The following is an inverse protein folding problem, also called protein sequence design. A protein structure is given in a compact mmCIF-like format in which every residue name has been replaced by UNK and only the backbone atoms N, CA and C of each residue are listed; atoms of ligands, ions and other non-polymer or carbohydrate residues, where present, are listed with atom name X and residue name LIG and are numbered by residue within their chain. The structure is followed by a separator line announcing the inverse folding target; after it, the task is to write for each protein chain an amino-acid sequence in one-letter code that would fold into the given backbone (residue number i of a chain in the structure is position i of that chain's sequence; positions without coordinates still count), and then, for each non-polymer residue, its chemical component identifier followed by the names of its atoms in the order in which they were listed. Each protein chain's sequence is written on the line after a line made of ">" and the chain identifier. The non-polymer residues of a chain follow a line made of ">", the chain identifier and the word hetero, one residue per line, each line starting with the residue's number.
data_IF_159514861555
#
_entry.id   IF_159514861555
#
_cell.length_a   1.000
_cell.length_b   1.000
_cell.length_c   1.000
_cell.angle_alpha   90.00
_cell.angle_beta   90.00
_cell.angle_gamma   90.00
#
_symmetry.space_group_name_H-M   'P 1'
#
loop_
_entity.id
_entity.type
_entity.pdbx_description
1 polymer ?
#
# COMPACT_ATOMS: atom_id res chain seq x y z
N UNK A 1 -7.22 21.99 31.92
CA UNK A 1 -7.68 22.96 30.57
C UNK A 1 -7.48 24.12 29.73
N UNK A 2 -7.02 24.22 30.55
CA UNK A 2 -6.34 26.19 29.80
C UNK A 2 -5.56 25.74 29.22
N UNK A 3 -4.28 25.40 29.08
CA UNK A 3 -3.19 25.20 28.31
C UNK A 3 -3.95 24.20 27.12
N UNK A 4 -4.66 23.10 27.27
CA UNK A 4 -5.29 22.55 26.41
C UNK A 4 -5.87 23.03 25.23
N UNK A 5 -7.07 24.34 25.92
CA UNK A 5 -7.71 24.84 24.73
C UNK A 5 -6.66 26.00 24.26
N UNK A 6 -5.85 26.35 24.64
CA UNK A 6 -4.46 27.49 24.15
C UNK A 6 -4.03 26.80 23.21
N UNK A 7 -3.27 25.54 23.03
CA UNK A 7 -2.71 24.64 22.33
C UNK A 7 -3.72 24.55 21.35
N UNK A 8 -4.81 24.13 21.18
CA UNK A 8 -5.91 24.29 20.22
C UNK A 8 -6.14 25.46 19.14
N UNK A 9 -6.31 26.70 20.12
CA UNK A 9 -6.59 28.07 19.65
C UNK A 9 -5.10 28.47 18.69
N UNK A 10 -4.42 27.85 19.61
CA UNK A 10 -2.92 28.20 18.35
C UNK A 10 -2.72 27.67 17.09
N UNK A 11 -2.83 26.19 17.54
CA UNK A 11 -3.53 25.12 16.15
C UNK A 11 -4.50 25.67 14.87
N UNK A 12 -5.05 26.23 15.59
CA UNK A 12 -6.60 26.77 14.83
C UNK A 12 -5.74 27.81 13.86
N UNK A 13 -5.48 29.03 14.64
CA UNK A 13 -4.77 29.91 13.91
C UNK A 13 -3.42 29.72 13.04
N UNK A 14 -3.33 28.59 13.01
CA UNK A 14 -1.92 28.72 11.76
C UNK A 14 -2.49 28.23 11.18
N UNK A 15 -3.82 27.01 11.22
CA UNK A 15 -4.74 26.11 10.11
C UNK A 15 -5.09 27.54 9.38
N UNK A 16 -5.50 28.69 9.91
CA UNK A 16 -6.44 29.62 8.91
C UNK A 16 -5.51 30.92 8.57
N UNK A 17 -4.23 31.02 9.12
CA UNK A 17 -3.01 31.46 8.46
C UNK A 17 -3.04 30.46 6.86
N UNK A 18 -2.73 29.57 7.29
CA UNK A 18 -2.65 28.69 5.73
C UNK A 18 -4.02 28.28 4.86
N UNK A 19 -5.08 28.66 5.64
CA UNK A 19 -6.05 28.29 4.39
C UNK A 19 -5.81 29.66 3.91
N UNK A 20 -5.43 30.89 4.13
CA UNK A 20 -5.71 32.28 3.41
C UNK A 20 -4.56 32.11 2.47
N UNK A 21 -3.31 31.92 2.82
CA UNK A 21 -2.68 32.04 2.07
C UNK A 21 -2.88 30.70 0.57
N UNK A 22 -3.25 29.65 0.51
CA UNK A 22 -3.96 28.63 -0.12
C UNK A 22 -5.44 29.44 -0.84
N UNK A 23 -6.10 30.52 -0.52
CA UNK A 23 -6.61 31.44 -1.25
C UNK A 23 -5.76 32.32 -2.57
N UNK A 24 -4.86 32.47 -1.89
CA UNK A 24 -4.10 32.90 -2.95
C UNK A 24 -3.93 32.78 -4.25
N UNK A 25 -4.02 33.46 -5.56
CA UNK A 25 -4.12 33.05 -6.99
C UNK A 25 -5.12 31.97 -7.47
N UNK A 26 -6.03 31.52 -6.77
CA UNK A 26 -7.42 30.76 -6.94
C UNK A 26 -8.20 31.46 -7.79
N UNK A 27 -9.05 31.15 -8.95
CA UNK A 27 -9.78 31.34 -9.60
C UNK A 27 -11.46 31.45 -8.56
N UNK A 28 -12.17 31.65 -9.54
CA UNK A 28 -13.72 31.76 -8.47
C UNK A 28 -14.11 29.91 -8.50
N UNK A 29 -14.06 29.43 -9.52
CA UNK A 29 -14.58 28.20 -9.18
C UNK A 29 -13.80 27.31 -8.31
N UNK A 30 -12.18 27.56 -8.27
CA UNK A 30 -11.06 27.00 -7.52
C UNK A 30 -11.67 27.93 -6.11
N UNK A 31 -11.64 28.81 -5.95
CA UNK A 31 -11.87 29.29 -4.43
C UNK A 31 -13.26 28.32 -3.84
N UNK A 32 -14.23 28.33 -4.59
CA UNK A 32 -15.59 27.67 -4.03
C UNK A 32 -14.88 26.39 -3.58
N UNK A 33 -14.27 25.72 -4.60
CA UNK A 33 -14.29 24.24 -4.38
C UNK A 33 -13.37 24.15 -2.93
N UNK A 34 -12.11 24.80 -3.19
CA UNK A 34 -11.27 24.95 -1.63
C UNK A 34 -12.06 25.46 -0.34
N UNK A 35 -13.08 25.91 -0.25
CA UNK A 35 -13.70 26.49 0.65
C UNK A 35 -14.62 25.60 1.20
N UNK A 36 -15.33 24.64 0.09
CA UNK A 36 -15.68 23.69 0.35
C UNK A 36 -15.42 22.01 0.75
N UNK A 37 -14.03 21.93 0.50
CA UNK A 37 -13.63 21.04 1.00
C UNK A 37 -12.93 21.20 2.14
N UNK A 38 -12.74 22.69 2.79
CA UNK A 38 -12.46 23.11 3.94
C UNK A 38 -13.31 23.13 4.87
N UNK A 39 -14.65 23.51 4.62
CA UNK A 39 -15.72 23.31 5.23
C UNK A 39 -16.27 21.95 5.36
N UNK A 40 -16.11 20.80 4.62
CA UNK A 40 -15.98 19.47 4.96
C UNK A 40 -15.26 18.81 6.06
N UNK A 41 -14.13 19.57 6.13
CA UNK A 41 -12.85 19.26 6.77
C UNK A 41 -13.37 19.25 8.18
N UNK A 42 -13.46 20.47 8.66
CA UNK A 42 -14.36 21.18 10.02
C UNK A 42 -15.33 20.25 10.27
N UNK A 43 -15.97 20.09 9.68
CA UNK A 43 -17.31 18.99 10.39
C UNK A 43 -16.83 17.69 10.40
N UNK A 44 -16.03 17.07 9.56
CA UNK A 44 -15.57 15.40 10.00
C UNK A 44 -14.40 16.05 11.11
N UNK A 45 -13.69 16.99 11.12
CA UNK A 45 -13.29 16.96 12.72
C UNK A 45 -13.85 16.98 13.69
N UNK A 46 -14.57 18.26 13.69
CA UNK A 46 -15.53 18.36 15.32
C UNK A 46 -16.58 16.84 15.30
N UNK A 47 -17.00 16.24 14.39
CA UNK A 47 -17.37 14.91 14.58
C UNK A 47 -16.56 13.71 15.20
N UNK A 48 -15.42 13.23 14.20
CA UNK A 48 -14.68 12.50 14.54
C UNK A 48 -13.91 12.74 16.24
N UNK A 49 -13.66 13.77 16.75
CA UNK A 49 -13.04 14.68 17.97
C UNK A 49 -14.32 14.23 19.27
N UNK A 50 -15.92 14.54 18.52
CA UNK A 50 -16.70 14.40 19.35
C UNK A 50 -16.76 12.86 19.47
N UNK A 51 -16.65 12.17 18.96
CA UNK A 51 -16.82 10.66 19.09
C UNK A 51 -15.49 9.91 19.66
N UNK A 52 -14.27 10.64 19.44
CA UNK A 52 -13.44 9.76 20.33
C UNK A 52 -12.79 10.50 21.08
N UNK A 53 -13.49 11.50 22.10
CA UNK A 53 -14.13 11.91 23.42
C UNK A 53 -14.83 10.98 24.04
N UNK A 54 -16.23 10.43 23.09
CA UNK A 54 -16.90 9.79 24.60
C UNK A 54 -16.27 8.55 24.75
N UNK A 55 -14.80 7.80 24.16
CA UNK A 55 -14.63 6.79 24.62
C UNK A 55 -13.15 7.48 25.99
N UNK A 56 -13.35 8.14 26.24
CA UNK A 56 -12.85 8.62 27.99
C UNK A 56 -13.85 7.88 28.96
N UNK A 57 -13.33 7.58 29.95
CA UNK A 57 -13.77 7.12 31.55
C UNK A 57 -14.37 8.09 32.08
N UNK A 58 -14.14 9.55 31.85
CA UNK A 58 -14.66 10.29 33.10
C UNK A 58 -15.00 11.29 32.39
N UNK A 59 -16.33 11.96 32.41
CA UNK A 59 -16.66 13.50 32.06
C UNK A 59 -15.67 14.32 32.17
N UNK A 60 -14.34 14.54 33.09
CA UNK A 60 -13.67 16.19 32.94
C UNK A 60 -12.74 15.41 31.93
N UNK A 61 -12.20 14.17 31.96
CA UNK A 61 -11.47 14.12 30.83
C UNK A 61 -12.17 14.27 29.29
N UNK A 62 -13.30 13.95 29.26
CA UNK A 62 -13.96 13.91 27.46
C UNK A 62 -13.49 15.56 26.59
N UNK A 63 -13.65 16.31 27.98
CA UNK A 63 -13.23 17.69 27.25
C UNK A 63 -12.00 17.55 26.96
N UNK A 64 -10.71 17.63 28.02
CA UNK A 64 -9.11 17.75 27.54
C UNK A 64 -8.87 16.53 26.13
N UNK A 65 -9.55 15.18 26.10
CA UNK A 65 -9.42 13.97 24.92
C UNK A 65 -9.94 14.98 23.77
N UNK A 66 -11.23 15.77 23.98
CA UNK A 66 -11.74 16.51 22.65
C UNK A 66 -10.89 17.74 22.14
N UNK A 67 -9.87 18.06 23.17
CA UNK A 67 -9.50 19.48 22.24
C UNK A 67 -8.37 18.78 22.29
N UNK A 68 -7.35 17.66 22.89
CA UNK A 68 -6.48 17.40 22.32
C UNK A 68 -6.44 16.66 20.54
N UNK A 69 -7.62 15.91 20.66
CA UNK A 69 -7.83 15.55 19.23
C UNK A 69 -8.18 16.38 18.50
N UNK A 70 -8.86 17.62 18.97
CA UNK A 70 -9.10 18.91 17.75
C UNK A 70 -7.70 19.73 17.84
N UNK A 71 -6.86 19.61 18.25
CA UNK A 71 -5.34 20.20 18.24
C UNK A 71 -4.71 19.21 17.18
N UNK A 72 -5.01 17.97 16.93
CA UNK A 72 -3.79 17.24 16.62
C UNK A 72 -4.38 16.76 15.24
N UNK A 73 -5.69 17.02 14.88
CA UNK A 73 -6.31 16.75 13.69
C UNK A 73 -6.17 17.97 12.81
N UNK A 74 -6.10 19.28 13.43
CA UNK A 74 -5.60 20.46 12.85
C UNK A 74 -4.24 20.85 12.45
N UNK A 75 -3.42 20.61 13.65
CA UNK A 75 -2.27 20.80 13.15
C UNK A 75 -1.60 19.40 11.56
N UNK A 76 -1.98 18.33 11.41
CA UNK A 76 -2.00 17.63 10.79
C UNK A 76 -2.91 18.26 8.98
N UNK A 77 -4.05 18.70 9.34
CA UNK A 77 -4.11 19.61 8.39
C UNK A 77 -3.56 20.54 7.91
N UNK A 78 -2.70 21.27 8.96
CA UNK A 78 -1.72 22.93 8.40
C UNK A 78 -0.56 21.78 7.85
N UNK A 79 -0.67 21.07 8.02
CA UNK A 79 0.95 20.37 7.54
C UNK A 79 0.87 20.01 5.89
N UNK A 80 -0.34 19.42 6.05
CA UNK A 80 -1.07 18.86 4.45
C UNK A 80 -1.34 20.11 3.53
N UNK A 81 -2.25 21.00 3.96
CA UNK A 81 -2.18 22.63 3.35
C UNK A 81 -0.67 23.07 2.34
N UNK A 82 0.06 23.27 3.99
CA UNK A 82 1.67 23.52 3.56
C UNK A 82 2.08 22.87 2.29
N UNK A 83 2.19 21.48 2.19
CA UNK A 83 3.22 20.76 1.70
C UNK A 83 2.06 20.85 0.14
N UNK A 84 1.02 21.08 0.38
CA UNK A 84 0.27 21.41 -1.14
C UNK A 84 0.66 22.86 -2.07
N UNK A 85 0.84 23.99 -0.68
CA UNK A 85 1.14 24.57 -1.27
C UNK A 85 2.67 25.08 -1.86
N UNK A 86 3.60 24.34 -0.90
CA UNK A 86 4.77 24.11 -1.41
C UNK A 86 5.04 23.54 -2.98
N UNK A 87 4.42 22.42 -3.10
CA UNK A 87 3.99 21.49 -4.26
C UNK A 87 3.95 22.48 -5.56
N UNK A 88 3.02 23.70 -5.29
CA UNK A 88 3.23 24.27 -6.36
C UNK A 88 3.60 25.75 -6.38
N UNK A 89 4.22 26.01 -5.36
CA UNK A 89 5.58 26.73 -5.69
C UNK A 89 6.87 26.46 -6.22
N UNK A 90 6.99 24.97 -6.49
CA UNK A 90 8.23 24.42 -6.41
C UNK A 90 7.85 23.29 -7.87
N UNK A 91 6.65 23.96 -8.97
CA UNK A 91 6.48 23.72 -10.29
C UNK A 91 7.59 23.39 -10.94
N UNK A 92 8.95 23.38 -10.66
CA UNK A 92 10.21 22.89 -11.22
C UNK A 92 10.23 21.20 -11.39
N UNK A 93 10.20 21.40 -12.50
CA UNK A 93 10.28 19.49 -12.58
C UNK A 93 11.15 18.96 -11.70
N UNK A 94 10.50 18.17 -10.95
CA UNK A 94 10.78 17.12 -10.03
C UNK A 94 11.12 15.90 -11.04
N UNK A 95 12.46 15.23 -10.80
CA UNK A 95 12.91 14.37 -11.20
C UNK A 95 12.35 13.01 -10.46
N UNK A 96 11.00 12.02 -11.57
CA UNK A 96 10.93 10.83 -10.98
C UNK A 96 12.08 9.73 -10.09
N UNK A 97 11.92 9.78 -8.80
CA UNK A 97 12.78 8.85 -7.94
C UNK A 97 13.47 9.89 -6.27
N UNK A 98 12.79 10.82 -5.90
CA UNK A 98 13.32 11.37 -4.21
C UNK A 98 11.41 11.08 -3.52
N UNK A 99 11.26 10.43 -2.80
CA UNK A 99 10.40 10.02 -1.63
C UNK A 99 10.72 11.35 -1.17
N UNK A 100 9.49 12.10 -0.99
CA UNK A 100 8.95 13.06 0.10
C UNK A 100 8.87 12.43 1.29
N UNK A 101 9.09 13.36 2.38
CA UNK A 101 8.87 12.93 3.54
C UNK A 101 6.89 12.96 3.57
N UNK A 102 6.23 11.73 3.49
CA UNK A 102 4.83 11.70 3.90
C UNK A 102 4.76 11.38 5.37
N UNK A 103 4.17 12.52 5.86
CA UNK A 103 3.87 12.37 7.27
C UNK A 103 3.01 11.55 7.81
N UNK A 104 3.57 10.76 8.48
CA UNK A 104 2.74 9.82 9.32
C UNK A 104 1.34 9.52 9.17
N UNK A 105 0.53 9.19 7.89
CA UNK A 105 -0.61 9.23 7.71
C UNK A 105 -0.50 8.22 6.53
N UNK A 106 -1.66 7.24 6.34
CA UNK A 106 -1.18 5.72 5.68
C UNK A 106 -1.75 6.66 4.04
N UNK A 107 -1.27 6.94 3.05
CA UNK A 107 -1.54 7.10 1.66
C UNK A 107 -3.27 6.91 1.25
N UNK A 108 -3.61 8.26 0.61
CA UNK A 108 -4.89 7.64 0.24
C UNK A 108 -5.03 6.37 -0.65
N UNK A 109 -4.22 5.77 -1.05
CA UNK A 109 -4.64 4.76 -2.12
C UNK A 109 -4.26 3.15 -1.47
N UNK A 110 -4.21 3.31 -0.01
CA UNK A 110 -3.86 2.52 0.83
C UNK A 110 -5.07 2.29 1.92
N UNK A 111 -5.86 3.60 1.79
CA UNK A 111 -6.64 3.35 2.56
C UNK A 111 -7.63 3.02 1.47
N UNK A 112 -7.99 3.39 0.60
CA UNK A 112 -8.68 2.77 -0.34
C UNK A 112 -8.71 1.41 -0.38
N UNK A 113 -8.08 0.85 -0.91
CA UNK A 113 -7.52 -0.70 -0.95
C UNK A 113 -7.71 -1.46 -0.25
N UNK A 114 -7.66 -0.92 1.45
CA UNK A 114 -7.99 -1.32 2.54
C UNK A 114 -9.44 -1.15 3.17
N UNK A 115 -10.07 -0.33 2.64
CA UNK A 115 -11.09 -0.32 2.79
C UNK A 115 -12.25 -1.04 2.12
N UNK A 116 -11.93 -1.41 0.76
CA UNK A 116 -12.51 -2.33 -0.35
C UNK A 116 -12.02 -3.60 -0.03
N UNK A 117 -11.20 -4.18 0.52
CA UNK A 117 -10.73 -5.63 1.37
C UNK A 117 -10.20 -5.71 2.48
N UNK A 118 -11.50 -5.24 3.39
CA UNK A 118 -11.50 -5.44 5.03
C UNK A 118 -11.04 -6.79 5.49
N UNK A 119 -10.93 -7.77 5.13
CA UNK A 119 -10.86 -9.09 5.16
C UNK A 119 -9.30 -9.33 4.83
N UNK A 120 -8.36 -8.86 4.33
CA UNK A 120 -6.74 -8.65 4.40
C UNK A 120 -6.41 -7.96 5.24
N UNK A 121 -5.21 -8.63 6.06
CA UNK A 121 -4.53 -8.01 6.75
C UNK A 121 -3.41 -7.01 6.06
N UNK A 122 -2.94 -5.85 5.58
CA UNK A 122 -2.61 -5.04 4.68
C UNK A 122 -1.12 -4.45 5.49
N UNK A 123 -0.01 -4.71 4.66
CA UNK A 123 1.60 -4.06 5.27
C UNK A 123 1.86 -2.44 5.20
N UNK A 124 1.25 -1.42 6.22
CA UNK A 124 1.30 -0.41 5.66
C UNK A 124 2.82 0.15 5.54
N UNK A 125 3.20 -0.48 6.03
CA UNK A 125 4.87 -0.10 6.08
C UNK A 125 5.66 -0.25 4.64
N UNK A 126 5.20 -1.54 3.95
CA UNK A 126 5.86 -2.02 2.62
C UNK A 126 5.24 -1.38 2.12
N UNK A 127 6.12 -0.56 1.44
CA UNK A 127 5.73 0.21 -0.14
C UNK A 127 6.90 -0.60 -1.37
N UNK A 128 5.68 -0.86 -2.46
CA UNK A 128 6.48 -0.58 -3.55
C UNK A 128 6.09 0.00 -4.73
N UNK A 129 6.95 0.73 -5.56
CA UNK A 129 6.21 1.43 -6.46
C UNK A 129 6.92 1.31 -7.78
N UNK A 130 6.29 0.74 -9.30
CA UNK A 130 6.47 0.16 -10.25
C UNK A 130 5.54 0.84 -11.62
N UNK A 131 5.95 1.22 -12.36
CA UNK A 131 4.94 1.65 -13.93
C UNK A 131 4.47 0.36 -14.25
N UNK A 132 3.77 -0.28 -13.70
CA UNK A 132 3.22 -1.98 -14.55
C UNK A 132 2.44 -1.80 -15.58
N UNK A 133 2.41 -0.57 -16.42
CA UNK A 133 1.56 -0.54 -17.55
C UNK A 133 1.94 0.21 -18.49
N UNK A 134 3.13 1.03 -18.23
CA UNK A 134 4.05 1.97 -19.22
C UNK A 134 3.03 3.47 -19.27
N UNK A 135 2.28 3.71 -19.17
CA UNK A 135 1.55 5.08 -19.12
C UNK A 135 2.05 6.33 -18.65
N UNK A 136 3.65 6.00 -17.80
CA UNK A 136 4.50 6.69 -16.70
C UNK A 136 3.59 7.37 -16.14
N UNK A 137 2.31 6.41 -15.39
CA UNK A 137 2.13 6.78 -14.11
C UNK A 137 2.22 5.28 -13.51
N UNK A 138 3.04 5.72 -12.14
CA UNK A 138 3.85 4.81 -11.56
C UNK A 138 2.23 4.18 -10.37
N UNK A 139 2.17 2.94 -10.49
CA UNK A 139 1.34 2.45 -9.41
C UNK A 139 1.77 2.15 -8.41
N UNK A 140 1.52 2.08 -7.44
CA UNK A 140 1.50 2.06 -6.01
C UNK A 140 1.33 0.36 -5.41
N UNK A 141 2.17 -0.29 -4.62
CA UNK A 141 1.84 -1.81 -4.62
C UNK A 141 2.07 -2.44 -2.96
N UNK A 142 1.03 -3.07 -2.28
CA UNK A 142 1.09 -3.05 -0.97
C UNK A 142 0.92 -4.55 -0.59
N UNK A 143 1.79 -5.48 0.50
CA UNK A 143 1.56 -6.54 0.37
C UNK A 143 0.19 -7.09 1.57
N UNK A 144 -0.16 -8.22 1.59
CA UNK A 144 -1.49 -8.33 2.78
C UNK A 144 -1.31 -9.92 2.93
N UNK A 145 -1.93 -9.85 3.73
CA UNK A 145 -2.40 -11.38 4.34
C UNK A 145 -4.15 -11.67 5.10
N UNK A 146 -4.48 -12.59 3.94
CA UNK A 146 -6.00 -13.11 4.57
C UNK A 146 -5.81 -14.74 5.46
N UNK A 147 -6.47 -14.54 6.76
CA UNK A 147 -6.36 -15.96 7.52
C UNK A 147 -7.89 -16.77 6.91
N UNK A 148 -7.42 -17.48 5.89
CA UNK A 148 -8.70 -19.11 5.81
C UNK A 148 -8.87 -19.64 6.40
N UNK A 149 -10.07 -19.51 7.61
CA UNK A 149 -10.54 -20.99 8.27
C UNK A 149 -10.46 -21.99 7.83
N UNK A 150 -10.04 -22.80 8.06
CA UNK A 150 -10.05 -24.48 7.60
C UNK A 150 -11.98 -24.77 8.15
N UNK A 151 -12.32 -25.38 7.35
CA UNK A 151 -13.86 -26.16 6.44
C UNK A 151 -13.98 -26.94 7.96
N UNK A 152 -12.95 -27.53 8.88
CA UNK A 152 -13.34 -28.60 9.66
C UNK A 152 -12.64 -28.01 10.91
N UNK A 153 -13.01 -28.89 12.10
CA UNK A 153 -11.83 -28.57 13.58
C UNK A 153 -10.58 -29.23 13.33
N UNK A 154 -10.24 -30.10 12.30
CA UNK A 154 -9.21 -30.75 12.08
C UNK A 154 -8.02 -30.05 11.06
N UNK A 155 -8.88 -29.04 10.17
CA UNK A 155 -8.20 -28.14 9.08
C UNK A 155 -7.71 -26.89 9.88
N UNK A 156 -6.01 -26.87 9.15
CA UNK A 156 -5.67 -26.02 10.68
C UNK A 156 -5.61 -24.39 9.33
N UNK A 157 -5.92 -23.48 10.13
CA UNK A 157 -5.93 -22.14 9.77
C UNK A 157 -4.75 -21.62 8.52
N UNK A 158 -4.92 -21.43 7.31
CA UNK A 158 -3.87 -21.08 6.03
C UNK A 158 -4.00 -19.66 6.15
N UNK A 159 -2.81 -19.27 6.17
CA UNK A 159 -2.51 -17.73 5.81
C UNK A 159 -2.25 -17.58 4.39
N UNK A 160 -3.13 -16.76 3.32
CA UNK A 160 -3.01 -16.85 2.07
C UNK A 160 -2.21 -15.24 1.99
N UNK A 161 -1.30 -15.38 1.41
CA UNK A 161 -0.70 -13.76 0.32
C UNK A 161 -0.97 -13.42 -0.54
N UNK A 162 -1.36 -11.91 -0.38
CA UNK A 162 -2.16 -10.81 -1.53
C UNK A 162 -1.31 -9.72 -1.57
N UNK A 163 -1.38 -9.68 -2.84
CA UNK A 163 -0.59 -8.35 -3.28
C UNK A 163 -2.18 -7.33 -3.92
N UNK A 164 -1.98 -6.05 -3.36
CA UNK A 164 -2.78 -4.72 -3.76
C UNK A 164 -1.85 -4.05 -4.41
N UNK A 165 -2.48 -3.66 -6.01
CA UNK A 165 -2.33 -2.40 -6.63
C UNK A 165 -3.14 -1.59 -7.12
N UNK A 166 -3.15 -0.30 -6.44
CA UNK A 166 -3.43 1.05 -6.87
C UNK A 166 -2.62 1.73 -7.87
N UNK A 167 -3.55 2.42 -8.87
CA UNK A 167 -3.43 3.09 -9.96
C UNK A 167 -3.97 4.57 -9.30
N UNK A 168 -2.47 5.14 -8.90
CA UNK A 168 -2.95 6.62 -7.99
C UNK A 168 -3.26 7.79 -8.99
N UNK A 169 -4.19 8.43 -9.50
CA UNK A 169 -4.68 8.98 -10.41
C UNK A 169 -4.41 10.14 -9.61
N UNK A 170 -3.02 11.01 -10.40
CA UNK A 170 -3.31 12.97 -9.80
C UNK A 170 -4.32 13.14 -9.03
N UNK A 171 -5.53 13.18 -9.48
CA UNK A 171 -6.70 13.91 -9.19
C UNK A 171 -7.63 12.49 -8.98
N UNK A 172 -8.49 12.40 -8.08
CA UNK A 172 -9.77 11.32 -8.00
C UNK A 172 -9.37 10.19 -6.81
N UNK A 173 -10.28 9.18 -6.65
CA UNK A 173 -10.18 8.13 -6.17
C UNK A 173 -9.27 6.79 -6.95
N UNK A 174 -8.21 6.61 -6.35
CA UNK A 174 -7.57 5.70 -6.76
C UNK A 174 -8.16 4.63 -7.07
N UNK A 175 -7.65 3.95 -8.10
CA UNK A 175 -8.53 2.63 -8.65
C UNK A 175 -7.51 1.08 -8.01
N UNK A 176 -8.11 0.23 -7.51
CA UNK A 176 -7.61 -0.92 -6.68
C UNK A 176 -7.71 -2.58 -7.29
N UNK A 177 -7.16 -3.01 -7.73
CA UNK A 177 -6.93 -4.45 -8.21
C UNK A 177 -5.86 -5.23 -6.38
N UNK A 178 -6.68 -6.41 -6.29
CA UNK A 178 -6.17 -7.20 -5.46
C UNK A 178 -5.76 -9.00 -6.66
N UNK A 179 -4.69 -9.48 -6.14
CA UNK A 179 -4.11 -10.12 -6.37
C UNK A 179 -3.94 -11.43 -5.59
N UNK A 180 -4.19 -12.96 -5.67
CA UNK A 180 -3.81 -13.97 -4.60
C UNK A 180 -2.65 -15.02 -5.36
N UNK A 181 -1.15 -14.63 -5.19
CA UNK A 181 -0.57 -15.35 -5.89
C UNK A 181 -0.72 -16.87 -5.27
N UNK A 182 -0.56 -17.63 -6.35
CA UNK A 182 -0.98 -19.05 -5.83
C UNK A 182 0.43 -19.67 -5.17
N UNK A 183 1.29 -19.58 -4.02
CA UNK A 183 2.04 -19.98 -3.67
C UNK A 183 1.87 -21.09 -3.23
N UNK A 184 2.44 -22.25 -4.59
CA UNK A 184 2.38 -23.72 -3.98
C UNK A 184 3.42 -23.77 -3.06
N UNK A 185 2.99 -24.27 -1.65
CA UNK A 185 3.72 -24.83 -0.67
C UNK A 185 4.68 -25.84 -0.86
N UNK A 186 5.72 -25.76 -0.85
CA UNK A 186 6.28 -26.85 -1.18
C UNK A 186 6.64 -27.29 0.51
N UNK A 187 5.44 -27.94 0.94
CA UNK A 187 5.76 -28.82 2.46
C UNK A 187 7.51 -29.53 2.06
N UNK A 188 8.26 -29.12 2.34
CA UNK A 188 9.39 -29.74 3.33
C UNK A 188 9.41 -30.98 4.39
N UNK A 189 9.08 -31.89 3.58
CA UNK A 189 8.89 -33.38 4.08
C UNK A 189 10.24 -33.21 5.26
N UNK A 190 10.09 -32.76 6.34
CA UNK A 190 11.18 -33.05 7.86
C UNK A 190 11.27 -34.74 7.65
N UNK A 191 11.59 -35.34 6.49
CA UNK A 191 12.28 -36.47 6.45
C UNK A 191 13.31 -36.73 7.25
N UNK A 192 13.10 -37.20 8.82
CA UNK A 192 14.08 -37.50 9.51
C UNK A 192 15.40 -38.50 9.04
N UNK A 193 16.57 -38.00 8.80
CA UNK A 193 16.80 -39.20 8.60
C UNK A 193 17.24 -40.47 9.05
N UNK A 194 16.29 -41.43 9.43
CA UNK A 194 17.28 -42.97 9.91
C UNK A 194 18.65 -42.77 10.20
N UNK A 195 19.18 -42.81 11.57
CA UNK A 195 20.47 -43.11 11.73
C UNK A 195 20.30 -44.47 11.95
N UNK A 196 20.80 -45.03 10.46
CA UNK A 196 21.97 -46.34 10.44
C UNK A 196 22.66 -45.93 9.28
N UNK A 197 23.59 -45.54 9.87
CA UNK A 197 25.05 -45.75 8.90
C UNK A 197 25.93 -46.75 8.66
N UNK A 198 26.03 -48.14 7.81
CA UNK A 198 27.14 -48.70 7.65
C UNK A 198 27.22 -48.34 5.83
N UNK A 199 28.73 -47.76 6.36
CA UNK A 199 29.19 -47.63 4.84
C UNK A 199 29.39 -48.37 3.71
N UNK A 200 29.11 -47.27 2.97
CA UNK A 200 29.50 -47.44 1.56
C UNK A 200 30.01 -46.27 0.72
N UNK A 201 31.24 -46.08 -0.41
CA UNK A 201 31.90 -45.01 -0.71
C UNK A 201 30.95 -45.30 -2.44
N UNK A 202 29.95 -44.12 -2.99
CA UNK A 202 29.78 -44.48 -3.84
C UNK A 202 29.18 -43.31 -4.36
N UNK A 203 30.10 -42.29 -5.28
CA UNK A 203 29.52 -40.94 -5.91
C UNK A 203 28.48 -41.46 -7.19
N UNK A 204 27.24 -40.38 -6.29
CA UNK A 204 26.53 -39.89 -7.56
C UNK A 204 25.57 -38.53 -7.28
N UNK A 205 26.27 -37.52 -7.44
CA UNK A 205 25.64 -36.31 -7.36
C UNK A 205 24.17 -36.54 -7.77
N UNK A 206 22.85 -36.12 -6.41
CA UNK A 206 21.85 -36.10 -6.84
C UNK A 206 21.47 -34.50 -7.71
N UNK A 207 20.70 -35.29 -8.98
CA UNK A 207 20.35 -33.73 -9.21
C UNK A 207 19.67 -32.71 -8.30
N UNK A 208 19.97 -31.60 -8.55
CA UNK A 208 19.34 -30.47 -7.80
C UNK A 208 17.69 -30.45 -8.55
N UNK A 209 16.49 -30.68 -7.58
CA UNK A 209 15.63 -30.47 -7.71
C UNK A 209 15.18 -29.50 -8.08
N UNK A 210 14.67 -29.41 -9.71
CA UNK A 210 14.20 -28.46 -10.59
C UNK A 210 12.74 -27.97 -9.80
N UNK A 211 12.55 -26.90 -9.06
CA UNK A 211 11.39 -26.17 -8.54
C UNK A 211 10.82 -25.03 -9.36
N UNK A 212 9.98 -25.06 -10.40
CA UNK A 212 10.20 -23.51 -11.02
C UNK A 212 8.78 -23.53 -11.40
N UNK A 213 7.77 -22.85 -10.78
CA UNK A 213 6.64 -22.60 -11.15
C UNK A 213 6.61 -20.91 -11.25
N UNK A 214 6.76 -20.26 -12.26
CA UNK A 214 6.38 -18.57 -12.30
C UNK A 214 4.80 -18.72 -13.09
N UNK A 215 4.42 -17.73 -11.99
CA UNK A 215 2.55 -17.61 -12.65
C UNK A 215 3.24 -16.46 -13.79
N UNK A 216 2.97 -16.59 -14.54
CA UNK A 216 3.05 -15.83 -16.15
C UNK A 216 1.57 -14.83 -15.67
N UNK A 217 1.42 -13.68 -15.05
CA UNK A 217 -0.22 -13.25 -15.35
C UNK A 217 -0.09 -12.24 -16.94
N UNK A 218 -0.46 -12.78 -17.98
CA UNK A 218 -0.41 -12.27 -18.64
C UNK A 218 -1.41 -11.19 -19.39
N UNK A 219 -1.43 -9.69 -19.06
CA UNK A 219 -1.80 -8.97 -18.97
C UNK A 219 -2.62 -8.68 -20.70
N UNK A 220 -3.37 -9.15 -21.43
CA UNK A 220 -3.68 -8.82 -22.43
C UNK A 220 -4.55 -7.48 -22.63
N UNK A 221 -4.34 -6.77 -24.02
CA UNK A 221 -4.27 -5.67 -24.54
C UNK A 221 -5.75 -4.86 -24.53
N UNK A 222 -6.23 -4.10 -23.54
CA UNK A 222 -7.63 -3.66 -23.68
C UNK A 222 -7.42 -1.97 -22.51
N UNK A 223 -7.83 -1.07 -22.58
CA UNK A 223 -7.58 0.24 -22.13
C UNK A 223 -8.27 0.48 -20.54
N UNK A 224 -8.23 -0.66 -19.92
CA UNK A 224 -8.75 -0.52 -18.61
C UNK A 224 -8.43 -2.21 -17.75
N UNK A 225 -7.33 -2.29 -17.03
CA UNK A 225 -6.71 -3.70 -16.77
C UNK A 225 -8.64 -4.12 -15.63
N UNK A 226 -9.21 -5.42 -16.37
CA UNK A 226 -10.33 -5.74 -16.38
C UNK A 226 -9.39 -6.90 -15.97
N UNK A 227 -8.88 -7.52 -14.51
CA UNK A 227 -8.11 -8.99 -14.52
C UNK A 227 -9.45 -9.99 -13.76
N UNK A 228 -10.23 -10.48 -15.13
CA UNK A 228 -10.90 -11.07 -15.08
C UNK A 228 -10.86 -12.51 -16.10
N UNK A 229 -10.37 -13.49 -15.86
CA UNK A 229 -9.68 -14.53 -16.29
C UNK A 229 -8.29 -14.82 -16.94
N UNK A 230 -7.68 -14.82 -16.83
CA UNK A 230 -6.44 -15.34 -17.79
C UNK A 230 -5.76 -17.12 -17.48
N UNK A 231 -6.43 -17.87 -17.97
CA UNK A 231 -5.56 -19.19 -18.61
C UNK A 231 -4.91 -19.15 -19.60
N UNK A 232 -3.65 -19.36 -19.52
CA UNK A 232 -2.94 -19.76 -20.79
C UNK A 232 -1.76 -19.16 -20.42
N UNK A 233 -0.60 -19.86 -19.65
CA UNK A 233 0.79 -20.01 -19.28
C UNK A 233 1.53 -20.18 -19.90
N UNK A 234 2.93 -19.47 -20.80
CA UNK A 234 4.00 -20.02 -21.00
C UNK A 234 4.84 -20.75 -20.11
N UNK A 235 5.89 -21.35 -20.44
CA UNK A 235 6.82 -21.48 -18.90
C UNK A 235 8.39 -21.11 -19.74
N UNK A 236 8.81 -20.03 -18.80
CA UNK A 236 10.64 -19.59 -18.85
C UNK A 236 11.10 -20.02 -17.59
N UNK A 237 12.21 -20.63 -17.54
CA UNK A 237 13.18 -21.61 -16.35
C UNK A 237 14.39 -20.56 -16.34
N UNK A 238 13.95 -19.87 -14.88
CA UNK A 238 15.28 -18.98 -14.36
C UNK A 238 16.02 -19.60 -13.56
N UNK A 239 17.15 -19.74 -13.34
CA UNK A 239 17.97 -20.32 -12.20
C UNK A 239 18.16 -19.57 -10.93
N UNK A 240 17.45 -18.91 -10.19
CA UNK A 240 17.02 -18.71 -8.64
C UNK A 240 17.28 -19.80 -7.06
N UNK A 241 18.04 -19.35 -6.01
CA UNK A 241 18.39 -20.59 -5.81
C UNK A 241 16.88 -19.90 -4.31
N UNK A 242 15.91 -19.08 -4.63
CA UNK A 242 14.89 -19.44 -3.60
C UNK A 242 13.80 -19.37 -4.75
N UNK A 243 12.98 -20.51 -4.16
CA UNK A 243 11.22 -21.29 -4.85
C UNK A 243 10.38 -20.28 -4.25
N UNK A 244 10.55 -18.48 -4.77
CA UNK A 244 9.58 -17.88 -4.45
C UNK A 244 8.57 -17.70 -5.65
N UNK A 245 7.25 -17.29 -5.42
CA UNK A 245 6.45 -17.01 -6.41
C UNK A 245 6.35 -16.06 -6.93
N UNK A 246 6.85 -15.43 -8.03
CA UNK A 246 6.76 -14.56 -8.65
C UNK A 246 5.70 -14.28 -9.71
N UNK A 247 5.35 -12.76 -9.71
CA UNK A 247 4.38 -12.44 -10.37
C UNK A 247 5.11 -11.77 -11.83
N UNK A 248 5.28 -11.89 -13.06
CA UNK A 248 5.68 -11.73 -13.75
C UNK A 248 5.05 -10.80 -14.97
N UNK A 249 5.10 -9.34 -14.72
CA UNK A 249 4.48 -7.88 -15.61
C UNK A 249 4.68 -8.18 -17.19
N UNK A 250 4.07 -8.73 -17.83
CA UNK A 250 5.43 -8.32 -19.62
C UNK A 250 3.68 -7.79 -19.99
N UNK A 251 4.26 -6.59 -21.30
CA UNK A 251 3.31 -5.51 -22.14
C UNK A 251 4.33 -5.97 -23.26
N UNK A 252 3.54 -5.57 -24.79
CA UNK A 252 4.32 -5.27 -25.98
C UNK A 252 4.90 -3.91 -25.67
N UNK A 253 6.17 -3.57 -25.79
CA UNK A 253 6.99 -2.36 -25.71
C UNK A 253 6.95 -1.87 -24.44
N UNK A 254 6.69 -2.52 -23.57
CA UNK A 254 7.06 -2.26 -22.32
C UNK A 254 8.62 -2.66 -21.08
N UNK A 255 9.30 -2.29 -20.41
CA UNK A 255 9.70 -3.62 -19.62
C UNK A 255 9.02 -4.14 -18.81
N UNK A 256 9.59 -5.41 -18.59
CA UNK A 256 9.41 -6.30 -17.93
C UNK A 256 9.32 -5.78 -16.05
N UNK A 257 8.27 -6.14 -15.33
CA UNK A 257 8.37 -5.52 -14.21
C UNK A 257 8.03 -7.30 -13.35
N UNK A 258 8.96 -8.10 -12.45
CA UNK A 258 8.64 -8.89 -11.52
C UNK A 258 8.87 -8.42 -10.59
N UNK A 259 7.39 -9.03 -9.55
CA UNK A 259 6.91 -8.71 -8.04
C UNK A 259 7.48 -10.06 -7.53
N UNK A 260 8.83 -10.71 -6.64
CA UNK A 260 9.05 -11.52 -5.89
C UNK A 260 9.05 -11.53 -4.35
N UNK A 261 8.78 -12.50 -3.69
CA UNK A 261 9.12 -12.51 -2.31
C UNK A 261 10.49 -13.10 -2.32
N UNK A 262 10.92 -12.45 -1.27
CA UNK A 262 12.89 -12.35 -1.24
C UNK A 262 12.46 -13.27 0.16
N UNK A 263 11.61 -13.64 1.19
CA UNK A 263 12.04 -13.94 2.33
C UNK A 263 11.16 -12.96 3.22
N UNK A 264 11.82 -11.70 3.21
CA UNK A 264 11.34 -11.02 4.27
C UNK A 264 9.87 -10.17 3.81
N UNK A 265 9.66 -10.09 2.86
CA UNK A 265 9.34 -9.03 1.91
C UNK A 265 8.95 -9.01 0.73
N UNK A 266 8.05 -8.48 -0.30
CA UNK A 266 7.93 -8.38 -1.10
C UNK A 266 8.65 -7.25 -2.48
N UNK A 267 9.76 -7.76 -3.13
CA UNK A 267 10.63 -6.74 -4.16
C UNK A 267 10.19 -6.74 -5.22
N UNK A 268 10.36 -5.40 -5.93
CA UNK A 268 10.20 -5.91 -7.80
C UNK A 268 11.50 -5.15 -8.33
N UNK A 269 11.32 -5.91 -9.29
CA UNK A 269 12.78 -5.37 -10.49
C UNK A 269 12.32 -5.54 -11.59
N UNK A 270 12.20 -4.09 -12.05
CA UNK A 270 12.49 -3.87 -13.44
C UNK A 270 13.37 -4.13 -14.57
N UNK A 271 12.91 -4.74 -15.57
CA UNK A 271 14.17 -4.58 -16.89
C UNK A 271 14.20 -2.91 -17.21
N UNK A 272 15.57 -2.52 -17.61
CA UNK A 272 16.18 -1.58 -18.11
C UNK A 272 15.11 -1.10 -19.57
N UNK A 273 14.79 -0.21 -19.84
CA UNK A 273 14.18 0.28 -21.38
C UNK A 273 14.99 -0.40 -22.10
N UNK A 274 14.68 -1.00 -23.26
CA UNK A 274 15.54 -1.55 -24.27
C UNK A 274 15.65 -0.42 -25.54
#
# INVERSE_FOLDING_TARGET
>A
MACAKKRYEDAQNALDGIFEQGLSGLDFADTQLYRAAQKGWVAYRDRECAWQARLADSESLKRIEELSCLKTVTERRTAALQAALDAQKGKETVPTGTTAPESEGTPLWMNVLAGENPDIYWRYGDRLEADLNCDGVTEHIMAGLKIASGKSDTEQDQAVAFIGIAESPLIGRPRTYVIEPSIAQTHASSGNPDVDAQDTPHTEKEPLRSCGTTLLLKISERPALDIKDTHDAEIQETEQPFCAAALLFTRPHCPSAVIYWNGNGFEVEQTPDQ
#
